data_IF_858839805282
#
_entry.id   IF_858839805282
#
_cell.length_a   1.000
_cell.length_b   1.000
_cell.length_c   1.000
_cell.angle_alpha   90.00
_cell.angle_beta   90.00
_cell.angle_gamma   90.00
#
_symmetry.space_group_name_H-M   'P 1'
#
loop_
_entity.id
_entity.type
_entity.pdbx_description
1 polymer ?
#
# COMPACT_ATOMS: atom_id res chain seq x y z
N UNK A 1 16.69 13.07 13.19
CA UNK A 1 18.19 11.89 12.84
C UNK A 1 17.23 10.66 12.16
N UNK A 2 17.38 10.12 11.30
CA UNK A 2 16.57 9.46 10.54
C UNK A 2 17.22 7.48 10.72
N UNK A 3 16.62 6.71 11.06
CA UNK A 3 17.02 5.46 11.46
C UNK A 3 17.30 4.42 10.19
N UNK A 4 18.66 4.22 9.98
CA UNK A 4 19.22 3.64 8.85
C UNK A 4 19.35 1.68 9.33
N UNK A 5 19.47 1.24 7.83
CA UNK A 5 19.81 -0.37 8.20
C UNK A 5 21.01 -0.32 7.79
N UNK A 6 22.01 -0.74 8.99
CA UNK A 6 23.17 -1.31 8.97
C UNK A 6 23.63 -2.47 8.29
N UNK A 7 23.01 -2.56 7.01
CA UNK A 7 23.99 -3.34 6.35
C UNK A 7 23.16 -2.90 4.38
N UNK A 8 22.39 -2.37 4.04
CA UNK A 8 22.13 -1.44 3.16
C UNK A 8 21.95 0.08 3.10
N UNK A 9 22.38 0.25 4.46
CA UNK A 9 22.72 1.79 4.49
C UNK A 9 21.48 2.69 4.28
N UNK A 10 20.19 2.14 3.72
CA UNK A 10 19.12 2.78 3.33
C UNK A 10 18.46 3.47 4.91
N UNK A 11 17.47 4.72 4.50
CA UNK A 11 16.87 4.85 5.38
C UNK A 11 15.71 3.87 5.79
N UNK A 12 15.41 3.65 6.82
CA UNK A 12 14.40 3.04 7.45
C UNK A 12 13.03 3.78 7.52
N UNK A 13 12.01 3.51 6.29
CA UNK A 13 10.85 4.03 6.27
C UNK A 13 9.73 3.30 6.64
N UNK A 14 8.25 3.29 6.58
CA UNK A 14 7.38 2.70 6.09
C UNK A 14 7.41 1.71 5.23
N UNK A 15 7.85 1.97 3.99
CA UNK A 15 8.59 0.84 3.03
C UNK A 15 9.33 -0.09 3.62
N UNK A 16 10.25 0.45 4.07
CA UNK A 16 11.63 -0.08 4.60
C UNK A 16 11.42 -0.79 5.89
N UNK A 17 10.01 -1.51 6.30
CA UNK A 17 9.86 -1.52 7.49
C UNK A 17 10.97 -2.05 8.32
N UNK A 18 11.30 -1.41 9.46
CA UNK A 18 12.14 -1.24 9.94
C UNK A 18 12.31 -2.74 11.11
N UNK A 19 13.49 -3.85 11.64
CA UNK A 19 13.61 -4.81 12.50
C UNK A 19 14.51 -4.40 13.19
N UNK A 20 14.37 -4.45 14.39
CA UNK A 20 15.74 -4.82 15.32
C UNK A 20 16.03 -6.31 16.27
N UNK A 21 17.05 -6.57 16.19
CA UNK A 21 17.88 -7.55 17.34
C UNK A 21 17.43 -7.03 18.74
N UNK A 22 16.93 -8.53 19.74
CA UNK A 22 17.24 -8.10 20.83
C UNK A 22 18.70 -7.21 21.39
N UNK A 23 19.81 -7.23 20.86
CA UNK A 23 21.05 -5.90 21.26
C UNK A 23 20.65 -4.84 20.53
N UNK A 24 19.79 -4.74 19.81
CA UNK A 24 19.51 -2.87 19.54
C UNK A 24 19.66 -2.51 18.04
N UNK A 25 20.54 -3.61 17.31
CA UNK A 25 20.97 -2.81 16.00
C UNK A 25 19.68 -3.12 15.16
N UNK A 26 19.73 -1.95 14.13
CA UNK A 26 18.56 -2.17 13.18
C UNK A 26 18.80 -2.16 11.91
N UNK A 27 17.70 -3.25 11.05
CA UNK A 27 17.64 -3.52 9.64
C UNK A 27 16.43 -3.19 8.96
N UNK A 28 16.67 -3.21 7.60
CA UNK A 28 15.29 -3.66 7.06
C UNK A 28 14.70 -4.69 7.12
N UNK A 29 13.21 -4.78 6.67
CA UNK A 29 13.08 -6.13 6.74
C UNK A 29 13.96 -7.41 5.77
N UNK A 30 13.92 -6.82 4.57
CA UNK A 30 14.78 -7.66 3.68
C UNK A 30 16.09 -7.66 3.84
N UNK A 31 17.14 -7.30 4.71
CA UNK A 31 18.27 -7.12 5.17
C UNK A 31 18.42 -8.26 6.20
N UNK A 32 17.39 -7.99 7.38
CA UNK A 32 17.84 -8.94 8.16
C UNK A 32 17.02 -10.48 7.81
N UNK A 33 16.15 -10.60 6.99
CA UNK A 33 14.99 -11.81 6.57
C UNK A 33 16.61 -12.82 5.88
N UNK A 34 17.21 -11.68 5.24
CA UNK A 34 18.26 -12.72 4.43
C UNK A 34 19.52 -12.61 5.54
N UNK A 35 19.88 -11.87 6.26
CA UNK A 35 20.83 -12.47 7.47
C UNK A 35 20.54 -13.32 8.29
N UNK A 36 19.61 -13.50 8.66
CA UNK A 36 19.13 -14.34 9.68
C UNK A 36 17.65 -15.61 9.30
N UNK A 37 18.45 -16.01 7.79
CA UNK A 37 17.51 -17.35 7.60
C UNK A 37 17.99 -18.51 8.16
N UNK A 38 19.90 -18.25 8.37
CA UNK A 38 20.79 -19.53 8.83
C UNK A 38 20.42 -19.65 10.38
N UNK A 39 20.74 -20.29 10.94
CA UNK A 39 20.44 -21.11 12.63
C UNK A 39 22.05 -20.31 13.28
N UNK A 40 22.46 -20.68 12.23
CA UNK A 40 24.51 -19.95 12.76
C UNK A 40 23.98 -18.16 12.45
N UNK A 41 23.50 -17.53 12.36
CA UNK A 41 22.89 -16.07 11.95
C UNK A 41 23.26 -15.15 13.04
N UNK A 42 24.79 -13.97 12.85
CA UNK A 42 24.81 -12.96 13.71
C UNK A 42 24.80 -11.87 14.04
N UNK A 43 24.69 -10.18 14.77
CA UNK A 43 24.58 -9.55 14.20
C UNK A 43 25.40 -8.79 13.65
N UNK A 44 25.25 -8.37 12.17
CA UNK A 44 26.02 -7.20 11.89
C UNK A 44 26.88 -6.68 12.08
N UNK A 45 27.05 -5.72 13.45
CA UNK A 45 27.28 -5.03 13.99
C UNK A 45 28.32 -5.52 15.38
N UNK A 46 27.25 -6.46 16.22
CA UNK A 46 28.15 -6.49 17.42
C UNK A 46 28.23 -8.33 17.41
N UNK A 47 28.04 -8.99 16.31
CA UNK A 47 28.54 -10.33 16.14
C UNK A 47 27.87 -11.21 17.49
N UNK A 48 26.55 -11.01 17.89
CA UNK A 48 25.78 -11.96 19.03
C UNK A 48 25.09 -12.40 18.31
N UNK A 49 24.88 -13.90 18.50
CA UNK A 49 24.07 -14.83 18.00
C UNK A 49 22.82 -14.15 17.59
N UNK A 50 21.44 -14.18 16.70
CA UNK A 50 19.97 -14.34 16.60
C UNK A 50 19.90 -14.93 15.71
N UNK A 51 18.39 -15.81 16.01
CA UNK A 51 17.58 -16.07 15.16
C UNK A 51 16.25 -15.16 14.19
N UNK A 52 16.37 -15.55 12.95
CA UNK A 52 15.48 -14.17 12.24
C UNK A 52 13.77 -14.30 13.33
N UNK A 53 12.91 -15.42 13.71
CA UNK A 53 12.01 -15.36 15.18
C UNK A 53 12.13 -14.48 16.05
N UNK A 54 13.43 -14.49 16.40
CA UNK A 54 13.74 -13.51 17.41
C UNK A 54 13.99 -11.62 17.28
N UNK A 55 13.99 -11.54 16.06
CA UNK A 55 13.76 -10.37 15.47
C UNK A 55 12.64 -9.28 15.86
N UNK A 56 12.76 -8.20 16.69
CA UNK A 56 11.51 -7.64 16.55
C UNK A 56 10.93 -6.70 15.42
N UNK A 57 9.87 -6.78 14.56
CA UNK A 57 9.35 -5.64 14.05
C UNK A 57 8.90 -4.62 14.61
N UNK A 58 9.62 -3.16 14.18
CA UNK A 58 9.12 -1.99 14.68
C UNK A 58 8.31 -1.60 14.12
N UNK A 59 7.24 -0.99 14.45
CA UNK A 59 6.13 0.23 14.45
C UNK A 59 5.91 1.69 14.83
N UNK A 60 7.41 2.70 14.27
CA UNK A 60 7.28 3.66 14.83
C UNK A 60 6.51 4.28 13.81
N UNK A 61 5.59 5.50 14.74
CA UNK A 61 4.71 6.60 14.06
C UNK A 61 5.47 7.81 13.52
N UNK A 62 5.45 7.27 12.24
CA UNK A 62 6.25 8.25 10.90
C UNK A 62 5.40 9.43 11.01
N UNK A 63 6.17 10.27 11.22
CA UNK A 63 5.08 11.81 11.18
C UNK A 63 4.72 11.82 9.24
N UNK A 64 3.67 11.02 9.13
CA UNK A 64 3.02 11.46 7.96
C UNK A 64 2.66 12.74 7.19
N UNK A 65 4.42 13.44 6.76
CA UNK A 65 4.53 14.07 6.34
C UNK A 65 3.34 15.47 5.33
N UNK A 66 2.26 15.81 5.77
CA UNK A 66 1.11 16.52 5.72
C UNK A 66 2.24 16.99 4.55
N UNK A 67 1.79 16.17 3.11
CA UNK A 67 2.21 16.34 1.99
C UNK A 67 1.60 17.95 1.33
N UNK A 68 2.18 18.99 1.48
CA UNK A 68 2.10 20.12 0.93
C UNK A 68 0.61 20.28 0.80
N UNK A 69 -0.09 20.99 1.39
CA UNK A 69 -1.55 21.60 0.70
C UNK A 69 -1.47 22.63 -0.03
N UNK A 70 -0.32 22.40 -0.97
CA UNK A 70 -0.47 23.86 -1.85
C UNK A 70 0.45 23.80 -3.17
N UNK A 71 -0.34 22.92 -3.90
CA UNK A 71 0.30 23.02 -5.30
C UNK A 71 1.48 22.59 -5.80
N UNK A 72 1.53 22.27 -6.89
CA UNK A 72 0.38 23.01 -8.31
C UNK A 72 -0.18 21.80 -8.85
N UNK A 73 -1.88 21.88 -8.80
CA UNK A 73 -2.83 21.03 -9.59
C UNK A 73 -2.36 20.72 -11.26
N UNK A 74 -1.58 20.27 -11.83
CA UNK A 74 -1.76 19.67 -13.32
C UNK A 74 -2.75 19.09 -13.37
N UNK A 75 -4.05 19.07 -13.70
CA UNK A 75 -4.95 18.22 -13.94
C UNK A 75 -6.28 18.34 -13.33
N UNK A 76 -7.14 20.12 -13.56
CA UNK A 76 -8.37 20.26 -12.48
C UNK A 76 -9.44 19.92 -13.89
N UNK A 77 -9.33 18.31 -13.45
CA UNK A 77 -10.78 17.37 -13.60
C UNK A 77 -11.85 17.61 -12.40
N UNK A 78 -12.53 19.11 -12.54
CA UNK A 78 -13.60 19.46 -11.52
C UNK A 78 -14.04 18.48 -10.82
N UNK A 79 -13.53 18.68 -9.29
CA UNK A 79 -14.15 17.85 -8.59
C UNK A 79 -15.71 17.00 -8.63
N UNK A 80 -16.55 18.06 -9.59
CA UNK A 80 -18.21 18.00 -9.84
C UNK A 80 -17.97 16.49 -10.76
N UNK A 81 -16.95 16.74 -12.22
CA UNK A 81 -16.94 15.18 -12.83
C UNK A 81 -16.24 14.34 -12.10
N UNK A 82 -15.34 14.01 -10.94
CA UNK A 82 -15.15 12.77 -10.48
C UNK A 82 -16.55 12.56 -9.64
N UNK A 83 -16.99 13.29 -9.12
CA UNK A 83 -18.40 12.98 -8.04
C UNK A 83 -19.65 12.38 -8.82
N UNK A 84 -19.84 12.70 -10.20
CA UNK A 84 -20.59 12.59 -11.57
C UNK A 84 -20.29 10.93 -11.32
N UNK A 85 -18.80 10.85 -11.89
CA UNK A 85 -18.42 9.61 -12.51
C UNK A 85 -19.04 8.16 -11.18
N UNK A 86 -18.37 8.88 -10.14
CA UNK A 86 -18.72 8.04 -9.42
C UNK A 86 -20.01 7.88 -8.51
N UNK A 87 -21.12 8.30 -9.16
CA UNK A 87 -22.40 8.53 -8.60
C UNK A 87 -23.14 7.47 -9.64
N UNK A 88 -22.91 7.46 -11.44
CA UNK A 88 -23.28 6.57 -12.17
C UNK A 88 -22.88 4.99 -12.22
N UNK A 89 -21.61 4.64 -11.37
CA UNK A 89 -20.97 3.41 -11.16
C UNK A 89 -22.09 2.71 -10.26
N UNK A 90 -22.15 3.65 -8.84
CA UNK A 90 -22.90 2.98 -7.84
C UNK A 90 -24.68 3.27 -8.34
N UNK A 91 -25.21 3.42 -9.37
CA UNK A 91 -26.80 3.34 -10.03
C UNK A 91 -26.58 1.84 -10.91
N UNK A 92 -25.40 2.16 -11.31
CA UNK A 92 -25.22 0.94 -12.39
C UNK A 92 -25.23 -0.80 -11.93
N UNK A 93 -24.30 -0.40 -10.34
CA UNK A 93 -24.16 -1.35 -9.66
C UNK A 93 -26.01 -1.61 -8.88
N UNK A 94 -26.11 -0.61 -8.29
CA UNK A 94 -27.24 -1.18 -7.74
C UNK A 94 -28.96 -1.07 -8.62
N UNK A 95 -28.71 -1.10 -10.11
CA UNK A 95 -29.99 -1.78 -10.82
C UNK A 95 -29.58 -3.36 -11.32
N UNK A 96 -28.16 -4.07 -10.92
CA UNK A 96 -28.29 -5.10 -11.05
C UNK A 96 -28.17 -5.89 -9.67
N UNK A 97 -28.29 -5.45 -8.87
CA UNK A 97 -28.66 -5.94 -7.00
C UNK A 97 -30.03 -5.93 -7.04
N UNK A 98 -30.82 -4.91 -8.04
CA UNK A 98 -32.42 -4.67 -7.54
C UNK A 98 -33.14 -5.19 -8.64
N UNK A 99 -33.04 -6.14 -9.85
CA UNK A 99 -33.02 -6.52 -10.80
C UNK A 99 -33.08 -8.32 -10.72
N UNK A 100 -32.02 -8.74 -9.98
CA UNK A 100 -32.19 -10.10 -9.61
C UNK A 100 -32.41 -10.53 -8.01
N UNK A 101 -32.93 -11.49 -8.36
CA UNK A 101 -34.10 -12.09 -7.04
C UNK A 101 -33.02 -13.11 -6.19
N UNK A 102 -32.23 -13.22 -6.78
CA UNK A 102 -30.54 -14.01 -6.49
C UNK A 102 -29.59 -13.44 -6.56
N UNK A 103 -28.43 -13.39 -5.19
CA UNK A 103 -27.83 -12.60 -5.47
C UNK A 103 -26.52 -12.94 -6.04
N UNK A 104 -26.01 -12.24 -6.67
CA UNK A 104 -24.56 -11.56 -7.27
C UNK A 104 -24.49 -12.76 -8.11
N UNK A 105 -24.47 -12.50 -9.83
CA UNK A 105 -24.24 -12.74 -10.83
C UNK A 105 -23.06 -11.86 -11.21
N UNK A 106 -21.90 -12.73 -10.90
CA UNK A 106 -20.42 -11.36 -11.47
C UNK A 106 -20.67 -11.39 -12.79
N UNK A 107 -21.18 -11.90 -14.04
CA UNK A 107 -21.02 -11.50 -15.40
C UNK A 107 -22.01 -10.31 -15.78
N UNK A 108 -23.28 -10.48 -15.13
CA UNK A 108 -24.30 -9.32 -14.98
C UNK A 108 -23.60 -8.39 -14.74
N UNK A 109 -23.00 -8.29 -13.71
CA UNK A 109 -22.06 -6.77 -12.94
C UNK A 109 -21.07 -6.09 -13.95
N UNK A 110 -20.22 -7.39 -14.33
CA UNK A 110 -18.98 -7.04 -15.45
C UNK A 110 -19.79 -6.52 -16.97
N UNK A 111 -21.14 -6.79 -17.13
CA UNK A 111 -21.92 -6.33 -17.87
C UNK A 111 -22.44 -4.73 -18.37
N UNK A 112 -22.75 -4.70 -16.81
CA UNK A 112 -23.04 -3.45 -16.88
C UNK A 112 -21.95 -2.56 -16.26
N UNK A 113 -21.14 -2.76 -16.00
CA UNK A 113 -19.73 -1.74 -15.84
C UNK A 113 -19.23 -1.38 -16.83
N UNK A 114 -19.14 -2.69 -18.24
CA UNK A 114 -18.50 -2.54 -19.00
C UNK A 114 -19.47 -1.28 -20.29
N UNK A 115 -20.61 -1.46 -20.27
CA UNK A 115 -21.19 -0.68 -20.69
C UNK A 115 -21.44 0.58 -20.21
N UNK A 116 -21.54 1.11 -18.88
CA UNK A 116 -21.07 2.71 -18.39
C UNK A 116 -19.62 3.23 -18.77
N UNK A 117 -18.89 2.26 -18.85
CA UNK A 117 -17.38 2.43 -19.70
C UNK A 117 -17.34 2.76 -20.72
N UNK A 118 -18.24 1.83 -21.52
CA UNK A 118 -18.28 2.20 -23.25
C UNK A 118 -18.90 3.56 -23.27
N UNK A 119 -20.18 3.95 -22.65
CA UNK A 119 -20.84 4.96 -22.84
C UNK A 119 -20.40 6.65 -22.40
N UNK A 120 -19.14 6.20 -21.21
CA UNK A 120 -18.74 7.50 -20.96
C UNK A 120 -17.35 7.69 -21.28
N UNK A 121 -16.77 6.61 -21.96
CA UNK A 121 -15.36 7.02 -22.67
C UNK A 121 -15.28 7.63 -23.98
N UNK A 122 -16.65 7.90 -24.97
CA UNK A 122 -17.19 8.40 -26.01
C UNK A 122 -16.87 10.07 -26.33
N UNK A 123 -17.01 10.66 -24.76
CA UNK A 123 -17.48 11.93 -24.43
C UNK A 123 -16.12 12.50 -24.06
N UNK A 124 -14.63 11.80 -24.33
CA UNK A 124 -13.52 12.28 -24.27
C UNK A 124 -12.52 12.13 -25.55
N UNK A 125 -13.18 12.00 -27.07
CA UNK A 125 -12.52 12.35 -28.07
C UNK A 125 -13.35 13.95 -28.86
#
# INVERSE_FOLDING_TARGET
>A
MNARCSICLDTLTEKSSPMTTVCGHLYCLDCATFNFASDNSTCAICRRPHTLPALIKLYPDYERSKLNRAGPSSGTRSKAHIASAGAGVLDACYDVIKSEKDACDPEALETALSKYVLHNCHSLY
#
